data_IF_825780663564
#
_entry.id   IF_825780663564
#
_cell.length_a   1.000
_cell.length_b   1.000
_cell.length_c   1.000
_cell.angle_alpha   90.00
_cell.angle_beta   90.00
_cell.angle_gamma   90.00
#
_symmetry.space_group_name_H-M   'P 1'
#
loop_
_entity.id
_entity.type
_entity.pdbx_description
1 polymer ?
#
# COMPACT_ATOMS: atom_id res chain seq x y z
N UNK A 1 -16.96 13.03 -7.48
CA UNK A 1 -17.55 11.80 -6.60
C UNK A 1 -17.21 10.69 -6.49
N UNK A 2 -16.11 10.03 -7.34
CA UNK A 2 -15.09 8.98 -7.23
C UNK A 2 -14.32 8.91 -5.64
N UNK A 3 -13.33 10.11 -5.78
CA UNK A 3 -12.98 10.13 -4.84
C UNK A 3 -13.36 10.19 -3.31
N UNK A 4 -14.59 10.41 -3.12
CA UNK A 4 -15.54 10.62 -1.95
C UNK A 4 -15.65 9.13 -1.44
N UNK A 5 -16.36 8.36 -2.10
CA UNK A 5 -16.51 7.03 -2.14
C UNK A 5 -15.46 6.37 -2.21
N UNK A 6 -14.21 6.33 -2.90
CA UNK A 6 -13.29 5.74 -2.66
C UNK A 6 -12.37 5.72 -1.25
N UNK A 7 -12.58 7.63 -1.32
CA UNK A 7 -11.51 7.59 0.23
C UNK A 7 -12.33 7.85 1.29
N UNK A 8 -14.05 7.28 1.31
CA UNK A 8 -14.67 6.73 2.32
C UNK A 8 -14.05 5.28 2.84
N UNK A 9 -14.25 5.14 1.73
CA UNK A 9 -13.80 2.72 2.45
C UNK A 9 -12.69 3.00 2.94
N UNK A 10 -11.61 3.61 2.04
CA UNK A 10 -10.35 3.96 2.82
C UNK A 10 -10.16 4.40 4.45
N UNK A 11 -10.97 5.56 4.23
CA UNK A 11 -11.23 5.95 5.49
C UNK A 11 -12.21 5.07 6.99
N UNK A 12 -13.10 5.00 6.45
CA UNK A 12 -13.80 3.33 7.36
C UNK A 12 -12.90 2.31 7.79
N UNK A 13 -11.74 1.40 6.86
CA UNK A 13 -11.13 0.75 7.13
C UNK A 13 -10.12 1.15 8.25
N UNK A 14 -9.77 2.55 8.07
CA UNK A 14 -8.72 3.03 8.53
C UNK A 14 -9.17 3.01 10.16
N UNK A 15 -10.53 3.64 10.43
CA UNK A 15 -11.42 3.86 11.52
C UNK A 15 -11.80 2.23 12.14
N UNK A 16 -11.79 1.02 11.25
CA UNK A 16 -12.21 -0.02 11.86
C UNK A 16 -10.44 -0.56 12.72
N UNK A 17 -9.48 -0.33 12.07
CA UNK A 17 -8.11 -0.46 12.63
C UNK A 17 -8.15 0.51 14.00
N UNK A 18 -8.97 1.76 14.10
CA UNK A 18 -8.36 2.20 15.02
C UNK A 18 -9.53 1.71 16.53
N UNK A 19 -10.75 1.24 15.78
CA UNK A 19 -11.71 0.71 17.03
C UNK A 19 -11.23 -0.44 17.06
N UNK A 20 -11.26 -1.32 16.67
CA UNK A 20 -11.11 -2.89 16.36
C UNK A 20 -9.55 -3.18 16.35
N UNK A 21 -8.38 -2.72 16.72
CA UNK A 21 -6.80 -3.09 16.13
C UNK A 21 -6.77 -4.76 16.43
N UNK A 22 -7.02 -5.11 15.45
CA UNK A 22 -6.30 -6.35 15.45
C UNK A 22 -5.02 -7.06 16.20
N UNK A 23 -5.01 -7.87 16.94
CA UNK A 23 -3.71 -8.29 18.03
C UNK A 23 -2.64 -9.22 17.03
N UNK A 24 -3.46 -10.20 16.34
CA UNK A 24 -2.47 -11.04 15.67
C UNK A 24 -3.03 -10.98 14.53
N UNK A 25 -2.18 -11.68 13.60
CA UNK A 25 -1.95 -11.79 11.67
C UNK A 25 -3.22 -12.73 11.35
N UNK A 26 -3.64 -13.27 11.58
CA UNK A 26 -4.27 -14.30 11.41
C UNK A 26 -6.00 -13.47 11.45
N UNK A 27 -6.18 -13.22 12.45
CA UNK A 27 -7.89 -11.96 12.62
C UNK A 27 -8.12 -11.38 11.11
N UNK A 28 -9.62 -11.73 10.92
CA UNK A 28 -9.99 -11.16 9.75
C UNK A 28 -9.59 -9.38 9.14
N UNK A 29 -9.54 -8.78 10.67
CA UNK A 29 -9.62 -7.21 10.64
C UNK A 29 -8.03 -7.21 10.44
N UNK A 30 -7.20 -7.69 10.34
CA UNK A 30 -5.38 -7.73 10.15
C UNK A 30 -4.99 -7.28 8.99
N UNK A 31 -3.86 -6.44 9.12
CA UNK A 31 -3.05 -6.04 7.85
C UNK A 31 -2.65 -7.48 7.17
N UNK A 32 -2.55 -7.82 6.52
CA UNK A 32 -2.03 -9.14 5.42
C UNK A 32 -0.61 -8.82 4.88
N UNK A 33 0.25 -9.22 5.55
CA UNK A 33 1.46 -9.07 4.91
C UNK A 33 2.53 -9.81 5.48
N UNK A 34 3.43 -10.98 4.12
CA UNK A 34 4.40 -11.08 4.74
C UNK A 34 5.65 -10.68 5.71
N UNK A 35 5.71 -9.90 5.57
CA UNK A 35 7.13 -9.31 5.98
C UNK A 35 6.09 -9.04 7.56
N UNK A 36 4.70 -8.80 7.80
CA UNK A 36 4.16 -8.39 9.04
C UNK A 36 3.84 -9.28 9.77
N UNK A 37 3.74 -10.62 9.14
CA UNK A 37 3.64 -12.14 9.80
C UNK A 37 5.22 -12.26 10.39
N UNK A 38 5.82 -11.78 10.20
CA UNK A 38 7.49 -12.53 11.05
C UNK A 38 7.31 -12.04 12.12
N UNK A 39 6.72 -11.32 13.09
CA UNK A 39 7.19 -11.23 14.49
C UNK A 39 5.99 -10.23 15.48
N UNK A 40 5.50 -10.68 16.54
CA UNK A 40 4.21 -9.61 16.96
C UNK A 40 4.93 -8.58 16.81
N UNK A 41 6.29 -7.85 17.14
CA UNK A 41 6.61 -6.56 17.17
C UNK A 41 6.19 -6.25 15.67
N UNK A 42 7.04 -6.50 14.29
CA UNK A 42 6.71 -6.78 12.74
C UNK A 42 4.96 -6.01 12.64
N UNK A 43 4.38 -6.97 13.43
CA UNK A 43 2.73 -6.95 13.21
C UNK A 43 2.19 -5.92 13.70
N UNK A 44 2.48 -5.26 14.75
CA UNK A 44 2.19 -4.18 15.82
C UNK A 44 2.70 -3.13 14.99
N UNK A 45 3.57 -3.26 14.66
CA UNK A 45 4.20 -2.16 13.95
C UNK A 45 3.70 -1.68 12.31
N UNK A 46 3.27 -2.75 11.87
CA UNK A 46 2.76 -2.54 10.28
C UNK A 46 0.95 -1.96 10.70
N UNK A 47 0.47 -2.96 11.10
CA UNK A 47 -0.87 -3.10 11.74
C UNK A 47 -1.58 -1.21 12.29
N UNK A 48 -0.36 -0.47 12.76
CA UNK A 48 0.21 0.70 13.35
C UNK A 48 0.21 2.58 12.50
N UNK A 49 0.78 1.85 11.15
CA UNK A 49 1.40 2.19 9.94
C UNK A 49 -0.26 2.30 8.82
N UNK A 50 -0.38 0.90 8.74
CA UNK A 50 -1.52 1.20 8.09
C UNK A 50 -2.95 1.50 8.51
N UNK A 51 -3.07 1.56 9.66
CA UNK A 51 -4.10 2.85 10.29
C UNK A 51 -3.89 4.00 10.11
N UNK A 52 -2.70 4.41 10.25
CA UNK A 52 -2.79 6.05 10.44
C UNK A 52 -2.66 6.10 8.87
N UNK A 53 -2.09 5.60 8.24
CA UNK A 53 -2.43 6.11 6.44
C UNK A 53 -3.55 6.10 6.13
N UNK A 54 -4.41 4.72 6.38
CA UNK A 54 -6.03 4.68 6.16
C UNK A 54 -6.57 6.13 6.39
N UNK A 55 -6.39 6.34 7.48
CA UNK A 55 -7.16 7.59 7.96
C UNK A 55 -6.59 8.55 7.38
N UNK A 56 -5.35 8.62 7.43
CA UNK A 56 -4.76 10.40 6.70
C UNK A 56 -5.09 10.55 5.32
N UNK A 57 -4.69 9.15 4.18
CA UNK A 57 -5.44 9.33 2.74
C UNK A 57 -6.74 9.13 2.28
N UNK A 58 -7.26 8.37 3.07
CA UNK A 58 -8.56 8.41 3.36
C UNK A 58 -9.77 9.39 3.33
N UNK A 59 -8.86 10.14 4.87
CA UNK A 59 -9.87 11.76 5.29
C UNK A 59 -9.33 12.63 3.97
N UNK A 60 -8.11 12.69 3.46
CA UNK A 60 -7.46 13.51 2.44
C UNK A 60 -8.38 13.31 1.42
N UNK A 61 -8.21 12.19 0.99
CA UNK A 61 -9.53 11.56 -0.30
C UNK A 61 -11.04 12.12 -0.62
N UNK A 62 -11.54 11.88 0.76
CA UNK A 62 -12.68 12.32 0.71
C UNK A 62 -12.82 13.59 0.55
N UNK A 63 -11.71 14.84 1.13
CA UNK A 63 -12.06 16.09 1.40
C UNK A 63 -11.73 16.87 -0.59
N UNK A 64 -10.77 16.19 -0.88
CA UNK A 64 -10.09 15.98 -2.35
C UNK A 64 -11.34 16.19 -3.10
N UNK A 65 -12.17 14.87 -2.75
CA UNK A 65 -13.18 14.73 -3.40
C UNK A 65 -14.29 15.51 -3.49
N UNK A 66 -14.29 15.99 -2.71
CA UNK A 66 -15.47 17.29 -1.97
C UNK A 66 -15.31 18.86 -3.02
N UNK A 67 -14.15 19.18 -2.66
CA UNK A 67 -13.53 19.97 -3.34
C UNK A 67 -13.28 20.41 -4.93
N UNK A 68 -12.86 18.79 -5.82
CA UNK A 68 -13.36 18.56 -6.98
C UNK A 68 -15.08 18.80 -7.14
N UNK A 69 -15.99 18.36 -6.48
CA UNK A 69 -17.16 18.59 -6.75
C UNK A 69 -17.69 19.92 -6.39
N UNK A 70 -17.27 20.89 -5.35
CA UNK A 70 -17.50 22.06 -5.59
C UNK A 70 -16.93 22.94 -6.61
N UNK A 71 -15.46 22.47 -7.43
CA UNK A 71 -15.22 22.83 -8.90
C UNK A 71 -16.01 22.76 -9.78
N UNK A 72 -17.01 21.68 -9.91
CA UNK A 72 -17.50 20.79 -11.15
C UNK A 72 -16.78 20.49 -11.97
N UNK A 73 -15.49 19.99 -11.34
CA UNK A 73 -14.45 19.20 -12.24
C UNK A 73 -15.03 17.17 -12.29
N UNK A 74 -16.47 16.83 -12.26
CA UNK A 74 -16.89 15.73 -12.39
C UNK A 74 -16.80 15.18 -13.45
N UNK A 75 -16.70 15.94 -14.59
CA UNK A 75 -16.55 15.37 -16.24
C UNK A 75 -15.52 14.41 -16.25
N UNK A 76 -14.48 14.96 -15.21
CA UNK A 76 -13.04 13.97 -15.39
C UNK A 76 -13.00 12.51 -15.08
N UNK A 77 -13.80 11.77 -15.31
CA UNK A 77 -14.14 10.47 -14.40
C UNK A 77 -13.08 9.46 -14.56
N UNK A 78 -12.63 9.41 -15.71
CA UNK A 78 -11.43 8.09 -15.91
C UNK A 78 -10.17 8.79 -14.98
N UNK A 79 -10.03 9.92 -14.99
CA UNK A 79 -8.37 10.79 -14.77
C UNK A 79 -8.52 10.61 -13.13
N UNK A 80 -9.95 10.55 -12.58
CA UNK A 80 -10.09 10.37 -10.88
C UNK A 80 -10.63 8.87 -10.58
N UNK A 81 -10.80 8.10 -11.32
CA UNK A 81 -11.02 6.95 -11.40
C UNK A 81 -9.32 6.40 -11.30
N UNK A 82 -7.98 7.11 -12.29
CA UNK A 82 -6.91 6.21 -12.33
C UNK A 82 -6.69 6.78 -11.32
N UNK A 83 -6.63 8.06 -10.86
CA UNK A 83 -5.82 8.56 -9.77
C UNK A 83 -6.09 8.08 -8.37
N UNK A 84 -7.57 7.08 -8.10
CA UNK A 84 -8.02 6.75 -6.72
C UNK A 84 -7.16 5.25 -6.82
N UNK A 85 -6.78 4.54 -7.98
CA UNK A 85 -6.00 3.45 -8.20
C UNK A 85 -5.00 3.83 -7.52
N UNK A 86 -4.31 4.41 -8.46
CA UNK A 86 -3.31 4.75 -7.85
C UNK A 86 -2.81 5.67 -6.32
N UNK A 87 -3.67 6.11 -5.95
CA UNK A 87 -3.79 6.19 -4.07
C UNK A 87 -3.84 5.21 -3.43
N UNK A 88 -4.97 4.23 -3.79
CA UNK A 88 -5.48 2.62 -2.86
C UNK A 88 -3.90 1.97 -3.41
N UNK A 89 -3.54 1.84 -3.81
CA UNK A 89 -1.73 0.86 -4.31
C UNK A 89 -0.99 1.74 -3.53
N UNK A 90 -0.91 2.96 -3.35
CA UNK A 90 0.12 3.61 -2.68
C UNK A 90 0.08 3.61 -1.10
N UNK A 91 -1.29 3.07 -0.55
CA UNK A 91 -1.35 3.01 0.63
C UNK A 91 -0.25 1.65 1.32
N UNK A 92 -0.36 0.22 0.45
CA UNK A 92 -0.06 -1.10 0.67
C UNK A 92 1.30 -0.50 0.36
N UNK A 93 1.73 0.15 -0.59
CA UNK A 93 3.40 0.32 -1.21
C UNK A 93 4.02 1.34 0.05
N UNK A 94 3.67 2.13 0.80
CA UNK A 94 3.41 2.51 1.98
C UNK A 94 3.89 2.18 3.00
N UNK A 95 3.12 1.17 3.47
CA UNK A 95 3.22 0.52 4.76
C UNK A 95 4.52 -0.95 4.53
N UNK A 96 4.39 -1.34 3.41
CA UNK A 96 5.76 -2.32 3.31
C UNK A 96 7.26 -1.46 3.44
N UNK A 97 7.44 -0.35 2.73
CA UNK A 97 8.28 0.35 2.81
C UNK A 97 8.83 0.65 3.51
N UNK A 98 7.82 1.19 4.62
CA UNK A 98 7.90 1.26 6.24
C UNK A 98 8.15 0.02 7.15
N UNK A 99 7.57 -0.98 6.52
CA UNK A 99 7.95 -2.14 7.29
C UNK A 99 9.67 -3.17 7.02
N UNK A 100 9.66 -2.90 5.53
CA UNK A 100 11.02 -3.14 5.22
C UNK A 100 12.00 -2.46 6.15
N UNK A 101 11.83 -1.20 6.19
CA UNK A 101 12.58 -0.03 6.88
C UNK A 101 13.00 -0.36 8.33
N UNK A 102 11.92 -0.87 9.00
CA UNK A 102 11.95 -1.25 10.49
C UNK A 102 12.10 -2.63 10.89
N UNK A 103 11.60 -3.36 9.95
CA UNK A 103 12.93 -4.78 9.82
C UNK A 103 14.40 -4.56 9.62
N UNK A 104 14.29 -4.14 8.89
CA UNK A 104 16.35 -3.90 8.57
C UNK A 104 17.24 -3.47 9.49
N UNK A 105 16.71 -2.14 10.18
CA UNK A 105 17.01 -1.69 11.52
C UNK A 105 17.30 -2.66 12.96
N UNK A 106 16.02 -3.59 12.73
CA UNK A 106 16.27 -4.40 13.64
C UNK A 106 17.15 -5.60 12.90
N UNK A 107 17.68 -6.01 12.22
CA UNK A 107 18.08 -6.95 11.47
C UNK A 107 17.16 -8.47 11.71
N UNK A 108 16.13 -8.03 11.83
CA UNK A 108 14.72 -9.16 11.94
C UNK A 108 13.94 -8.83 10.12
N UNK A 109 14.76 -8.80 9.16
CA UNK A 109 14.35 -9.04 7.91
C UNK A 109 14.51 -10.48 7.50
N UNK A 110 13.50 -10.88 6.99
CA UNK A 110 13.79 -12.90 6.26
C UNK A 110 14.68 -12.98 5.99
N UNK A 111 15.23 -14.02 5.49
CA UNK A 111 16.73 -14.39 4.82
C UNK A 111 15.92 -15.09 3.65
N UNK A 112 14.68 -14.84 3.38
CA UNK A 112 14.25 -15.27 1.86
C UNK A 112 13.46 -14.38 1.43
N UNK A 113 13.45 -13.47 2.22
CA UNK A 113 12.89 -11.76 1.58
C UNK A 113 13.64 -11.52 0.51
N UNK A 114 12.50 -11.85 -0.71
CA UNK A 114 13.10 -10.89 -2.05
C UNK A 114 12.62 -9.72 -2.04
N UNK A 115 13.83 -8.63 -2.16
CA UNK A 115 13.49 -7.15 -2.59
C UNK A 115 12.97 -7.07 -3.95
N UNK A 116 12.27 -6.56 -4.24
CA UNK A 116 11.59 -6.44 -5.73
C UNK A 116 12.67 -5.51 -6.50
N UNK A 117 13.50 -4.02 -5.82
CA UNK A 117 14.57 -3.76 -6.37
C UNK A 117 15.59 -4.10 -6.95
N UNK A 118 16.00 -5.05 -5.58
CA UNK A 118 17.12 -6.04 -6.31
C UNK A 118 16.78 -6.98 -7.23
N UNK A 119 15.93 -7.74 -7.29
CA UNK A 119 15.50 -8.25 -8.84
C UNK A 119 15.16 -7.97 -9.96
N UNK A 120 14.54 -6.24 -9.74
CA UNK A 120 14.78 -5.59 -11.26
C UNK A 120 16.09 -5.55 -11.57
N UNK A 121 16.86 -4.89 -10.85
CA UNK A 121 18.20 -4.48 -11.13
C UNK A 121 18.92 -5.50 -11.51
N UNK A 122 19.02 -7.29 -10.45
CA UNK A 122 19.38 -8.05 -11.48
C UNK A 122 19.45 -8.96 -12.78
N UNK A 123 17.40 -8.35 -13.34
CA UNK A 123 17.07 -8.82 -14.38
C UNK A 123 17.67 -7.94 -15.05
N UNK A 124 17.58 -6.65 -15.06
CA UNK A 124 18.44 -5.81 -16.03
C UNK A 124 19.71 -6.05 -16.12
N UNK A 125 20.43 -6.43 -15.35
CA UNK A 125 22.20 -6.64 -15.55
C UNK A 125 22.39 -8.34 -16.20
N UNK A 126 21.11 -9.18 -15.86
CA UNK A 126 21.30 -10.34 -16.43
C UNK A 126 20.69 -10.83 -17.54
N UNK A 127 19.86 -10.21 -18.16
CA UNK A 127 18.87 -9.97 -19.59
C UNK A 127 19.46 -10.78 -20.36
N UNK A 128 18.51 -12.13 -20.40
CA UNK A 128 18.54 -13.48 -21.30
C UNK A 128 18.46 -13.24 -22.44
N UNK A 129 19.04 -13.55 -23.49
CA UNK A 129 18.80 -13.39 -24.59
C UNK A 129 17.64 -13.55 -25.39
N UNK A 130 16.75 -13.28 -25.54
CA UNK A 130 15.54 -13.82 -25.69
C UNK A 130 15.61 -14.38 -27.36
N UNK A 131 14.80 -15.30 -27.83
CA UNK A 131 14.83 -15.76 -29.12
C UNK A 131 15.27 -14.73 -30.51
N UNK A 132 14.43 -13.52 -30.08
CA UNK A 132 14.70 -12.70 -31.27
C UNK A 132 15.62 -12.26 -31.23
N UNK A 133 16.80 -12.09 -30.35
CA UNK A 133 18.14 -11.83 -30.28
C UNK A 133 18.96 -12.72 -30.58
N UNK A 134 18.35 -14.35 -30.84
CA UNK A 134 19.01 -15.06 -31.53
C UNK A 134 18.68 -15.59 -32.89
N UNK A 135 18.07 -15.07 -33.10
CA UNK A 135 18.04 -14.91 -34.91
C UNK A 135 17.91 -14.26 -35.63
N UNK A 136 18.79 -13.28 -34.80
CA UNK A 136 19.83 -12.07 -35.85
C UNK A 136 21.08 -12.76 -36.01
#
# INVERSE_FOLDING_TARGET
>A
MVFIVVGAIILVIGLKYLIWPAKHPEEVVAYKSYLASTSPAAFAYAQKEARNVHLVLGGGTVLLGIFIHWLHWDNFFIIWLFLSVLITVSIFAYVETKLKKYLIKRHELPRDYVDPDENLAYRQHHRVKGLRDRLK
#
